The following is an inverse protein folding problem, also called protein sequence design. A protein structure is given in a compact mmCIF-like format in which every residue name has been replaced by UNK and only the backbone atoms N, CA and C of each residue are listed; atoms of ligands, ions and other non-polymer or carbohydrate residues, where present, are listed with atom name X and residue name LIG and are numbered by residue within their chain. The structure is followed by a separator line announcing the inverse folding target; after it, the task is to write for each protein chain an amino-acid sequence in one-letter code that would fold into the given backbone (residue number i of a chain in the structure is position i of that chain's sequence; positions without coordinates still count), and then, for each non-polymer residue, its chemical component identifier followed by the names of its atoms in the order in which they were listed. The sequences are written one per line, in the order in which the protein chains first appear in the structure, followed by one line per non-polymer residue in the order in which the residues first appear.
data_IF_228538058094
#
_entry.id   IF_228538058094
#
_cell.length_a   1.000
_cell.length_b   1.000
_cell.length_c   1.000
_cell.angle_alpha   90.00
_cell.angle_beta   90.00
_cell.angle_gamma   90.00
#
_symmetry.space_group_name_H-M   'P 1'
#
loop_
_entity.id
_entity.type
_entity.pdbx_description
1 polymer ?
#
# COMPACT_ATOMS: atom_id res chain seq x y z
N UNK A 1 25.50 -23.96 -31.67
CA UNK A 1 24.10 -23.85 -32.22
C UNK A 1 23.29 -23.25 -30.97
N UNK A 2 23.26 -21.90 -30.94
CA UNK A 2 22.07 -21.34 -29.73
C UNK A 2 20.66 -21.73 -30.03
N UNK A 3 20.29 -22.30 -29.45
CA UNK A 3 19.30 -22.87 -30.17
C UNK A 3 18.13 -21.92 -30.30
N UNK A 4 17.10 -22.06 -31.43
CA UNK A 4 16.78 -20.63 -32.03
C UNK A 4 14.92 -21.08 -31.24
N UNK A 5 15.26 -21.99 -30.35
CA UNK A 5 14.02 -22.04 -29.18
C UNK A 5 14.03 -20.66 -27.84
N UNK A 6 15.45 -20.83 -27.92
CA UNK A 6 15.87 -19.91 -26.18
C UNK A 6 15.25 -17.74 -27.01
N UNK A 7 15.81 -18.16 -28.39
CA UNK A 7 15.35 -16.52 -29.10
C UNK A 7 14.00 -16.07 -28.91
N UNK A 8 13.32 -16.95 -29.34
CA UNK A 8 11.51 -17.07 -29.37
C UNK A 8 10.81 -16.55 -28.15
N UNK A 9 11.68 -17.04 -26.74
CA UNK A 9 11.15 -17.14 -25.67
C UNK A 9 11.68 -15.84 -25.19
N UNK A 10 12.43 -15.46 -25.38
CA UNK A 10 13.03 -14.10 -25.22
C UNK A 10 12.56 -13.11 -25.81
N UNK A 11 12.04 -12.99 -26.90
CA UNK A 11 11.78 -12.25 -27.80
C UNK A 11 9.76 -12.31 -27.60
N UNK A 12 9.16 -13.67 -27.11
CA UNK A 12 7.99 -13.46 -26.70
C UNK A 12 7.64 -12.73 -25.26
N UNK A 13 9.02 -13.09 -24.25
CA UNK A 13 9.22 -12.13 -22.84
C UNK A 13 9.18 -10.85 -22.86
N UNK A 14 9.83 -10.27 -23.86
CA UNK A 14 10.21 -8.84 -24.03
C UNK A 14 8.72 -8.26 -24.61
N UNK A 15 8.26 -9.28 -25.88
CA UNK A 15 6.65 -8.72 -26.02
C UNK A 15 5.55 -8.81 -24.98
N UNK A 16 5.92 -9.28 -24.19
CA UNK A 16 4.63 -9.16 -23.18
C UNK A 16 4.90 -8.40 -22.04
N UNK A 17 6.01 -8.30 -22.07
CA UNK A 17 6.56 -7.24 -21.21
C UNK A 17 6.47 -5.64 -21.31
N UNK A 18 6.41 -5.66 -22.96
CA UNK A 18 5.97 -4.26 -23.47
C UNK A 18 4.38 -4.00 -23.52
N UNK A 19 3.76 -4.92 -23.76
CA UNK A 19 2.04 -5.17 -23.65
C UNK A 19 1.46 -4.95 -22.37
N UNK A 20 2.28 -5.48 -21.29
CA UNK A 20 1.73 -5.10 -19.97
C UNK A 20 2.31 -3.46 -19.37
N UNK A 21 3.37 -3.17 -20.08
CA UNK A 21 3.62 -1.84 -19.98
C UNK A 21 2.54 -1.11 -20.36
N UNK A 22 1.77 -1.39 -21.99
CA UNK A 22 1.14 -0.39 -22.80
C UNK A 22 -0.22 -0.29 -22.04
N UNK A 23 -0.64 -1.90 -21.54
CA UNK A 23 -1.74 -1.74 -20.76
C UNK A 23 -1.54 -1.93 -19.03
N UNK A 24 -0.32 -1.39 -18.74
CA UNK A 24 -0.93 -0.72 -16.99
C UNK A 24 -1.74 0.00 -16.70
N UNK A 25 -2.24 0.79 -17.32
CA UNK A 25 -3.33 1.72 -16.94
C UNK A 25 -4.82 1.30 -16.77
N UNK A 26 -5.01 0.40 -17.95
CA UNK A 26 -6.40 -0.55 -17.98
C UNK A 26 -5.96 -1.77 -17.08
N UNK A 27 -4.56 -2.29 -16.17
CA UNK A 27 -4.48 -3.26 -15.79
C UNK A 27 -4.43 -3.16 -14.17
N UNK A 28 -5.07 -1.46 -13.57
CA UNK A 28 -5.61 -1.18 -12.61
C UNK A 28 -6.44 -1.51 -11.23
N UNK A 29 -7.37 -1.40 -12.27
CA UNK A 29 -8.92 -1.70 -11.55
C UNK A 29 -9.04 -3.50 -11.83
N UNK A 30 -7.83 -4.23 -12.46
CA UNK A 30 -7.48 -5.83 -11.99
C UNK A 30 -7.15 -5.99 -11.23
N UNK A 31 -5.80 -5.70 -11.31
CA UNK A 31 -4.56 -5.58 -10.00
C UNK A 31 -5.53 -5.34 -8.85
N UNK A 32 -6.23 -4.43 -8.52
CA UNK A 32 -7.15 -4.42 -7.11
C UNK A 32 -8.17 -4.93 -7.02
N UNK A 33 -8.64 -5.68 -7.82
CA UNK A 33 -10.37 -6.48 -7.99
C UNK A 33 -9.39 -7.96 -7.31
N UNK A 34 -8.16 -8.23 -8.18
CA UNK A 34 -7.40 -8.97 -7.63
C UNK A 34 -6.88 -9.43 -6.20
N UNK A 35 -6.69 -8.30 -6.14
CA UNK A 35 -6.19 -8.23 -4.35
C UNK A 35 -7.27 -7.97 -3.47
N UNK A 36 -8.42 -8.19 -3.79
CA UNK A 36 -10.09 -7.89 -2.91
C UNK A 36 -10.20 -9.05 -2.89
N UNK A 37 -10.32 -9.81 -4.14
CA UNK A 37 -10.86 -11.33 -4.41
C UNK A 37 -9.75 -12.16 -3.39
N UNK A 38 -8.77 -11.48 -3.66
CA UNK A 38 -7.20 -12.62 -2.55
C UNK A 38 -7.38 -12.51 -1.04
N UNK A 39 -8.20 -11.60 -1.09
CA UNK A 39 -8.69 -10.83 0.27
C UNK A 39 -9.84 -11.43 0.86
N UNK A 40 -10.73 -11.71 0.21
CA UNK A 40 -12.14 -12.54 0.40
C UNK A 40 -12.36 -13.67 0.80
N UNK A 41 -11.35 -14.30 -0.15
CA UNK A 41 -11.05 -16.06 -0.97
C UNK A 41 -11.13 -16.59 0.90
N UNK A 42 -10.62 -16.38 1.80
CA UNK A 42 -10.20 -17.13 2.73
C UNK A 42 -11.66 -17.04 3.76
N UNK A 43 -12.30 -16.22 3.35
CA UNK A 43 -14.03 -16.02 4.08
C UNK A 43 -14.82 -16.86 3.62
N UNK A 44 -14.69 -16.90 2.33
CA UNK A 44 -16.07 -17.79 1.09
C UNK A 44 -15.23 -19.08 1.67
N UNK A 45 -14.37 -19.73 1.83
CA UNK A 45 -13.64 -20.85 2.26
C UNK A 45 -13.85 -21.33 3.53
N UNK A 46 -14.20 -20.17 4.52
CA UNK A 46 -15.23 -20.76 5.78
C UNK A 46 -16.27 -21.01 5.66
N UNK A 47 -16.95 -19.82 4.81
CA UNK A 47 -18.78 -20.35 4.27
C UNK A 47 -18.83 -21.11 3.52
N UNK A 48 -18.02 -22.19 3.22
CA UNK A 48 -17.71 -23.23 2.19
C UNK A 48 -17.62 -24.11 2.68
N UNK A 49 -16.77 -24.26 4.09
CA UNK A 49 -16.91 -25.21 5.18
C UNK A 49 -18.29 -25.37 5.88
N UNK A 50 -18.92 -24.23 5.58
CA UNK A 50 -20.60 -24.57 6.42
C UNK A 50 -21.31 -25.28 5.49
N UNK A 51 -21.39 -25.57 4.65
CA UNK A 51 -21.98 -26.37 3.93
C UNK A 51 -22.63 -25.13 2.62
N UNK A 52 -22.23 -24.27 2.39
CA UNK A 52 -22.77 -23.01 1.19
C UNK A 52 -21.64 -23.41 0.40
N UNK A 53 -22.73 -23.61 -0.97
CA UNK A 53 -22.35 -23.65 -1.85
C UNK A 53 -20.65 -22.24 -2.75
N UNK A 54 -20.20 -22.44 -3.15
CA UNK A 54 -18.85 -21.61 -3.52
C UNK A 54 -19.73 -20.17 -4.08
N UNK A 55 -21.02 -19.97 -4.81
CA UNK A 55 -21.41 -19.18 -5.21
C UNK A 55 -21.90 -18.51 -4.43
N UNK A 56 -22.64 -18.82 -3.42
CA UNK A 56 -23.71 -18.24 -2.52
C UNK A 56 -22.84 -17.69 -1.30
N UNK A 57 -21.25 -18.38 -0.85
CA UNK A 57 -20.94 -17.92 -0.38
C UNK A 57 -19.50 -16.70 -0.59
N UNK A 58 -18.98 -16.60 -1.54
CA UNK A 58 -18.83 -14.84 -2.55
C UNK A 58 -20.23 -14.15 -2.60
N UNK A 59 -21.52 -14.83 -3.01
CA UNK A 59 -22.57 -13.35 -2.89
C UNK A 59 -22.53 -12.90 -1.42
N UNK A 60 -22.35 -13.68 -0.46
CA UNK A 60 -22.42 -13.43 1.34
C UNK A 60 -21.11 -12.52 1.72
N UNK A 61 -19.94 -13.06 1.07
CA UNK A 61 -18.66 -11.89 1.32
C UNK A 61 -18.90 -10.59 0.72
N UNK A 62 -19.00 -10.84 -0.49
CA UNK A 62 -19.34 -9.79 -1.43
C UNK A 62 -20.01 -8.91 -0.73
N UNK A 63 -21.40 -8.81 -0.24
CA UNK A 63 -22.64 -7.94 0.27
C UNK A 63 -22.06 -7.57 1.77
N UNK A 64 -20.80 -8.77 2.59
CA UNK A 64 -21.27 -8.28 3.69
C UNK A 64 -19.78 -7.28 3.64
N UNK A 65 -18.72 -7.56 2.62
CA UNK A 65 -17.56 -5.86 2.33
C UNK A 65 -17.95 -5.09 1.53
N UNK A 66 -19.30 -5.15 0.87
CA UNK A 66 -19.67 -3.58 0.53
C UNK A 66 -20.69 -3.31 1.16
N UNK A 67 -21.25 -4.04 2.29
CA UNK A 67 -22.14 -3.66 3.00
C UNK A 67 -20.98 -2.68 4.14
N UNK A 68 -19.84 -3.35 5.22
CA UNK A 68 -18.85 -2.86 5.94
C UNK A 68 -18.19 -1.44 4.84
N UNK A 69 -18.14 -1.18 3.78
CA UNK A 69 -17.72 -0.53 3.43
C UNK A 69 -18.61 0.92 3.39
N UNK A 70 -20.05 0.45 2.73
CA UNK A 70 -20.64 1.67 2.40
C UNK A 70 -21.10 2.00 3.98
N UNK A 71 -21.11 1.28 5.03
CA UNK A 71 -21.17 1.95 6.42
C UNK A 71 -19.74 2.70 6.81
N UNK A 72 -18.76 2.37 6.53
CA UNK A 72 -17.82 3.28 6.89
C UNK A 72 -17.82 4.11 6.28
N UNK A 73 -17.71 4.26 4.69
CA UNK A 73 -18.04 5.57 3.61
C UNK A 73 -18.99 6.72 4.05
N UNK A 74 -20.18 6.35 5.16
CA UNK A 74 -21.47 6.67 5.42
C UNK A 74 -20.95 7.69 6.58
N UNK A 75 -20.36 6.97 7.18
CA UNK A 75 -19.69 7.24 8.42
C UNK A 75 -18.24 8.49 8.70
N UNK A 76 -17.41 7.52 7.80
CA UNK A 76 -16.21 8.49 7.24
C UNK A 76 -16.05 9.65 6.83
N UNK A 77 -16.58 9.65 5.63
CA UNK A 77 -17.09 10.77 4.22
C UNK A 77 -17.34 12.27 5.34
N UNK A 78 -18.25 11.92 5.90
CA UNK A 78 -19.12 13.55 6.44
C UNK A 78 -18.04 13.49 7.57
N UNK A 79 -17.62 12.81 8.02
CA UNK A 79 -16.66 13.46 9.72
C UNK A 79 -15.34 13.70 8.95
N UNK A 80 -14.31 13.33 8.34
CA UNK A 80 -13.26 13.84 7.16
C UNK A 80 -13.87 15.11 6.31
N UNK A 81 -14.77 15.15 5.94
CA UNK A 81 -15.16 16.03 5.21
C UNK A 81 -15.34 17.22 6.04
N UNK A 82 -15.98 17.35 7.20
CA UNK A 82 -16.05 18.13 8.50
C UNK A 82 -14.63 19.16 8.52
N UNK A 83 -13.59 18.05 8.80
CA UNK A 83 -12.13 18.54 9.20
C UNK A 83 -11.57 18.59 7.83
N UNK A 84 -11.69 18.40 6.49
CA UNK A 84 -10.94 18.82 5.42
C UNK A 84 -11.64 20.77 5.65
N UNK A 85 -12.65 20.81 5.50
CA UNK A 85 -13.20 22.30 5.78
C UNK A 85 -12.69 22.94 6.46
N UNK A 86 -12.53 22.79 8.08
CA UNK A 86 -11.60 23.02 8.91
C UNK A 86 -10.44 22.98 8.76
N UNK A 87 -9.50 22.16 7.93
CA UNK A 87 -8.11 22.59 7.58
C UNK A 87 -8.54 23.26 6.49
N UNK A 88 -9.02 23.75 5.70
CA UNK A 88 -8.79 24.72 4.69
C UNK A 88 -9.57 26.07 4.90
N UNK A 89 -10.24 26.50 6.19
CA UNK A 89 -10.36 27.63 6.88
C UNK A 89 -8.93 27.96 7.81
N UNK A 90 -8.42 26.84 8.13
CA UNK A 90 -7.03 27.52 9.05
C UNK A 90 -5.62 27.88 7.75
N UNK A 91 -5.51 27.47 6.35
CA UNK A 91 -4.52 27.60 5.85
C UNK A 91 -4.33 29.14 5.66
N UNK A 92 -5.15 30.27 5.67
CA UNK A 92 -4.87 31.39 5.71
C UNK A 92 -4.24 31.90 6.98
N UNK A 93 -4.48 31.61 7.82
CA UNK A 93 -4.22 31.34 9.16
C UNK A 93 -2.59 31.04 9.59
N UNK A 94 -2.48 29.78 9.12
CA UNK A 94 -1.47 28.97 9.06
C UNK A 94 -0.09 30.09 8.21
N UNK A 95 -0.75 30.36 6.86
CA UNK A 95 0.20 31.05 6.23
C UNK A 95 0.62 32.70 7.10
N UNK A 96 -0.39 33.21 7.66
CA UNK A 96 -0.10 34.78 8.21
C UNK A 96 0.79 34.53 9.33
N UNK A 97 0.74 33.26 10.01
CA UNK A 97 1.57 32.87 11.44
C UNK A 97 2.96 32.48 10.77
N UNK A 98 2.80 31.87 9.70
CA UNK A 98 4.28 31.60 9.22
C UNK A 98 5.10 32.47 8.55
N UNK A 99 3.87 33.60 7.84
CA UNK A 99 4.65 35.08 7.57
C UNK A 99 5.55 35.85 8.68
N UNK A 100 4.45 35.81 9.64
CA UNK A 100 4.40 37.21 10.71
C UNK A 100 5.01 36.68 12.12
N UNK A 101 5.58 35.20 12.50
CA UNK A 101 6.17 34.74 13.40
C UNK A 101 7.24 33.28 13.36
N UNK A 102 6.88 32.39 12.40
CA UNK A 102 7.98 31.59 11.80
C UNK A 102 8.98 31.75 11.13
N UNK A 103 8.79 33.05 10.11
CA UNK A 103 9.74 32.84 8.99
C UNK A 103 10.92 34.52 9.80
N UNK A 104 10.16 34.98 10.61
CA UNK A 104 11.22 36.42 11.27
C UNK A 104 12.05 35.36 12.33
N UNK A 105 11.66 34.58 13.47
CA UNK A 105 12.26 33.31 14.02
C UNK A 105 13.47 32.71 13.12
N UNK A 106 13.19 31.97 12.55
CA UNK A 106 14.06 31.45 11.42
C UNK A 106 14.96 32.25 11.23
N UNK A 107 14.89 33.18 10.33
CA UNK A 107 15.84 34.35 9.55
C UNK A 107 16.77 34.52 10.56
N UNK A 108 15.68 35.39 12.10
CA UNK A 108 16.87 35.80 13.31
C UNK A 108 18.09 34.41 13.46
N UNK A 109 17.67 33.17 13.83
CA UNK A 109 18.58 32.11 14.01
C UNK A 109 19.22 31.61 12.84
N UNK A 110 18.83 31.71 11.73
CA UNK A 110 19.91 30.93 10.60
C UNK A 110 20.52 32.11 9.85
N UNK A 111 20.23 33.48 10.23
CA UNK A 111 21.16 34.32 9.38
C UNK A 111 20.01 34.84 7.84
N UNK A 112 19.40 34.22 7.22
CA UNK A 112 19.06 34.30 5.70
C UNK A 112 18.52 35.62 5.94
N UNK A 113 18.31 36.13 4.62
CA UNK A 113 18.39 37.15 3.82
C UNK A 113 16.34 37.25 3.94
N UNK A 114 16.40 38.86 4.22
CA UNK A 114 15.00 39.37 3.93
C UNK A 114 14.41 38.89 2.64
N UNK A 115 13.49 37.94 2.26
CA UNK A 115 13.21 37.75 0.38
C UNK A 115 13.37 36.62 -0.22
N UNK A 116 13.59 35.75 1.17
CA UNK A 116 14.17 34.79 0.22
C UNK A 116 12.76 33.29 -0.15
N UNK A 117 11.10 33.94 0.67
CA UNK A 117 10.03 33.07 0.49
C UNK A 117 9.15 34.04 0.47
N UNK A 118 8.29 34.41 -0.60
CA UNK A 118 7.06 35.09 -1.31
C UNK A 118 6.27 34.43 -0.72
N UNK A 119 5.55 33.89 0.55
CA UNK A 119 4.05 33.36 0.77
C UNK A 119 2.66 34.27 -0.26
N UNK A 120 3.14 35.52 -0.59
CA UNK A 120 1.69 36.79 -0.97
C UNK A 120 1.31 36.04 -2.13
N UNK A 121 2.34 35.46 -3.29
CA UNK A 121 1.84 34.70 -4.39
C UNK A 121 0.85 33.22 -4.13
N UNK A 122 1.08 32.62 -3.20
CA UNK A 122 0.45 31.17 -2.50
C UNK A 122 -0.75 31.66 -1.82
N UNK A 123 -0.63 32.52 -0.89
CA UNK A 123 -1.89 32.62 -0.65
C UNK A 123 -2.92 33.48 -1.56
N UNK A 124 -2.77 34.52 -2.70
CA UNK A 124 -3.24 34.78 -3.09
C UNK A 124 -4.08 33.76 -4.59
N UNK A 125 -3.21 32.60 -4.56
CA UNK A 125 -3.68 31.44 -5.27
C UNK A 125 -4.56 31.08 -4.27
N UNK A 126 -4.27 30.61 -3.48
CA UNK A 126 -5.23 30.08 -2.39
C UNK A 126 -6.67 30.65 -2.16
N UNK A 127 -6.66 31.92 -1.61
CA UNK A 127 -7.42 32.58 -1.41
C UNK A 127 -8.71 32.92 -2.53
N UNK A 128 -8.12 32.97 -3.76
CA UNK A 128 -8.81 33.25 -5.10
C UNK A 128 -9.46 31.54 -5.22
N UNK A 129 -9.27 30.14 -5.15
CA UNK A 129 -9.78 29.04 -5.37
C UNK A 129 -10.61 29.26 -3.64
N UNK A 130 -10.46 29.33 -2.51
CA UNK A 130 -11.08 29.42 -1.39
C UNK A 130 -12.92 29.56 -1.23
N UNK A 131 -12.98 30.97 -1.71
CA UNK A 131 -14.67 31.09 -2.23
C UNK A 131 -15.47 30.68 -3.40
N UNK A 132 -14.93 29.36 -3.71
CA UNK A 132 -15.67 28.54 -4.25
C UNK A 132 -15.82 26.97 -3.94
N UNK A 133 -15.11 26.78 -2.73
CA UNK A 133 -15.39 25.14 -2.36
C UNK A 133 -15.84 25.29 -1.10
N UNK A 134 -17.34 25.93 -0.88
CA UNK A 134 -17.81 25.10 0.38
C UNK A 134 -18.60 23.68 -0.15
N UNK A 135 -18.33 22.97 -0.93
CA UNK A 135 -19.03 22.24 -1.62
C UNK A 135 -18.06 20.85 -1.71
N UNK A 136 -17.12 20.53 -0.89
CA UNK A 136 -16.12 19.53 -1.09
C UNK A 136 -16.75 18.41 -2.56
N UNK A 137 -17.78 18.08 -2.37
CA UNK A 137 -19.16 17.06 -3.00
C UNK A 137 -19.14 17.37 -4.36
N UNK A 138 -19.85 18.90 -4.41
CA UNK A 138 -19.76 19.60 -5.67
C UNK A 138 -18.14 19.78 -6.69
N UNK A 139 -17.43 19.67 -5.83
CA UNK A 139 -15.71 19.82 -6.34
C UNK A 139 -15.28 18.92 -7.15
N UNK A 140 -15.64 18.11 -6.43
CA UNK A 140 -15.00 16.27 -6.70
C UNK A 140 -16.21 16.04 -8.03
N UNK A 141 -17.35 16.08 -7.53
CA UNK A 141 -18.45 15.88 -8.84
C UNK A 141 -18.21 16.99 -10.39
N UNK A 142 -17.74 18.27 -9.94
CA UNK A 142 -17.37 19.16 -11.29
C UNK A 142 -15.79 18.78 -11.49
N UNK A 143 -15.15 18.15 -11.19
CA UNK A 143 -13.71 17.77 -11.21
C UNK A 143 -14.08 16.32 -12.71
N UNK A 144 -14.74 15.77 -12.15
CA UNK A 144 -15.10 14.62 -12.68
C UNK A 144 -15.95 14.71 -13.84
N UNK A 145 -17.02 15.79 -13.61
CA UNK A 145 -17.99 16.38 -14.56
C UNK A 145 -17.44 17.10 -15.76
N UNK A 146 -15.90 17.91 -15.62
CA UNK A 146 -15.38 18.56 -16.38
C UNK A 146 -14.65 18.26 -17.75
N UNK A 147 -14.47 16.66 -17.30
CA UNK A 147 -14.02 16.18 -18.41
C UNK A 147 -14.95 14.33 -18.68
N UNK A 148 -15.80 14.29 -19.45
CA UNK A 148 -16.89 12.98 -19.77
C UNK A 148 -15.98 11.73 -19.55
N UNK A 149 -14.50 11.94 -20.23
CA UNK A 149 -13.96 10.45 -20.20
C UNK A 149 -13.68 10.76 -19.08
N UNK A 150 -13.18 11.52 -18.01
CA UNK A 150 -12.42 11.38 -16.54
C UNK A 150 -14.48 10.82 -15.56
N UNK A 151 -15.45 11.09 -15.91
CA UNK A 151 -15.97 10.74 -15.48
C UNK A 151 -16.20 9.07 -15.85
N UNK A 152 -16.71 8.29 -17.23
CA UNK A 152 -16.76 7.45 -17.58
C UNK A 152 -15.63 6.35 -16.92
N UNK A 153 -13.87 6.82 -16.94
CA UNK A 153 -13.51 5.98 -16.64
C UNK A 153 -13.48 5.76 -14.88
N UNK A 154 -14.07 6.56 -14.37
CA UNK A 154 -14.26 6.26 -12.46
C UNK A 154 -15.45 5.55 -12.92
N UNK A 155 -16.13 5.43 -13.45
CA UNK A 155 -17.82 4.64 -13.21
C UNK A 155 -16.97 3.69 -13.67
N UNK A 156 -16.66 3.32 -15.36
CA UNK A 156 -15.96 1.73 -15.41
C UNK A 156 -14.74 0.93 -14.24
N UNK A 157 -14.69 1.89 -13.72
CA UNK A 157 -13.62 1.83 -12.46
C UNK A 157 -14.25 1.21 -11.14
N UNK A 158 -15.31 2.15 -10.88
CA UNK A 158 -16.08 1.46 -10.03
C UNK A 158 -16.74 0.57 -10.16
N UNK A 159 -17.57 0.04 -11.40
CA UNK A 159 -17.84 -1.03 -11.70
C UNK A 159 -16.72 -2.48 -12.29
N UNK A 160 -16.20 -2.02 -12.37
CA UNK A 160 -14.86 -3.14 -12.89
C UNK A 160 -14.26 -3.83 -11.81
N UNK A 161 -13.86 -2.95 -10.84
CA UNK A 161 -13.53 -3.61 -9.21
C UNK A 161 -14.36 -4.70 -8.97
N UNK A 162 -15.51 -4.16 -8.38
CA UNK A 162 -16.34 -5.12 -7.94
C UNK A 162 -16.59 -6.40 -8.68
N UNK A 163 -16.88 -6.69 -9.75
CA UNK A 163 -17.15 -7.63 -11.19
C UNK A 163 -15.64 -8.10 -10.77
N UNK A 164 -14.60 -7.91 -11.37
CA UNK A 164 -13.50 -8.32 -11.05
C UNK A 164 -13.25 -9.31 -10.35
N UNK A 165 -13.45 -8.41 -8.98
CA UNK A 165 -13.45 -9.35 -7.89
C UNK A 165 -14.37 -10.25 -7.25
N UNK A 166 -16.00 -10.29 -8.07
CA UNK A 166 -16.67 -11.06 -7.72
C UNK A 166 -16.22 -12.43 -8.69
N UNK A 167 -15.89 -12.23 -9.70
CA UNK A 167 -15.54 -13.70 -11.05
C UNK A 167 -14.61 -14.15 -10.30
N UNK A 168 -13.54 -12.96 -10.02
CA UNK A 168 -12.19 -14.17 -9.13
C UNK A 168 -12.43 -14.93 -8.49
N UNK A 169 -12.89 -14.49 -7.00
CA UNK A 169 -13.50 -15.02 -5.91
C UNK A 169 -14.54 -16.35 -5.86
N UNK A 170 -15.16 -16.17 -6.88
CA UNK A 170 -15.93 -17.64 -7.51
C UNK A 170 -15.11 -18.65 -8.31
N UNK A 171 -14.65 -18.05 -9.20
CA UNK A 171 -13.59 -18.82 -10.25
C UNK A 171 -12.58 -19.53 -9.88
N UNK A 172 -11.91 -18.91 -8.63
CA UNK A 172 -10.46 -19.39 -8.19
C UNK A 172 -9.63 -19.95 -8.38
N UNK A 173 -10.81 -21.51 -7.83
CA UNK A 173 -9.71 -22.80 -7.47
C UNK A 173 -10.23 -23.36 -9.40
N UNK A 174 -10.95 -23.13 -9.53
CA UNK A 174 -11.51 -23.79 -11.29
C UNK A 174 -10.14 -22.84 -12.07
N UNK A 175 -9.81 -21.60 -12.01
CA UNK A 175 -8.81 -20.96 -12.78
C UNK A 175 -7.45 -21.49 -12.31
N UNK A 176 -7.36 -21.88 -10.42
CA UNK A 176 -6.09 -22.51 -10.56
C UNK A 176 -5.86 -24.03 -10.55
N UNK A 177 -7.56 -24.99 -11.11
CA UNK A 177 -7.06 -25.90 -11.40
C UNK A 177 -6.90 -26.43 -13.02
N UNK A 178 -7.54 -25.35 -13.84
CA UNK A 178 -6.89 -24.90 -15.19
C UNK A 178 -5.28 -24.89 -15.48
N UNK A 179 -4.46 -23.92 -15.05
CA UNK A 179 -3.50 -23.48 -15.04
C UNK A 179 -2.39 -24.45 -14.06
N UNK A 180 -2.96 -25.21 -13.24
CA UNK A 180 -2.13 -26.47 -12.96
C UNK A 180 -1.97 -27.67 -13.81
N UNK A 181 -3.45 -27.91 -14.72
CA UNK A 181 -3.37 -28.67 -16.21
C UNK A 181 -2.70 -28.73 -17.13
N UNK A 182 -2.32 -27.28 -17.29
CA UNK A 182 -1.04 -26.82 -18.25
C UNK A 182 0.08 -27.12 -18.29
N UNK A 183 0.71 -27.43 -16.93
CA UNK A 183 2.11 -27.90 -16.29
C UNK A 183 2.62 -29.07 -17.13
N UNK A 184 3.90 -29.12 -17.09
CA UNK A 184 4.25 -30.07 -17.86
C UNK A 184 4.34 -31.13 -16.68
N UNK A 185 4.70 -32.17 -16.81
CA UNK A 185 3.76 -32.98 -15.49
C UNK A 185 5.73 -33.41 -14.78
N UNK A 186 6.95 -33.47 -15.27
CA UNK A 186 7.90 -33.45 -15.05
C UNK A 186 8.13 -31.98 -14.05
N UNK A 187 7.66 -30.85 -14.10
CA UNK A 187 7.88 -29.99 -13.40
C UNK A 187 6.82 -29.59 -12.44
N UNK A 188 5.43 -29.95 -12.62
CA UNK A 188 4.52 -29.83 -11.50
C UNK A 188 5.00 -29.62 -10.38
N UNK A 189 5.63 -30.54 -9.26
CA UNK A 189 5.59 -30.60 -8.17
C UNK A 189 6.46 -29.08 -7.91
N UNK A 190 7.49 -28.77 -8.30
CA UNK A 190 8.17 -27.56 -8.47
C UNK A 190 7.56 -26.67 -8.01
N UNK A 191 6.39 -26.14 -9.65
CA UNK A 191 5.70 -25.05 -9.93
C UNK A 191 4.80 -24.78 -8.48
N UNK A 192 3.92 -26.11 -8.83
CA UNK A 192 2.65 -26.00 -6.92
C UNK A 192 3.65 -25.36 -6.06
N UNK A 193 4.59 -26.20 -5.60
CA UNK A 193 5.47 -25.75 -4.34
C UNK A 193 5.76 -24.10 -4.20
N UNK A 194 6.25 -23.55 -5.71
CA UNK A 194 6.81 -22.24 -5.79
C UNK A 194 5.08 -21.42 -5.09
N UNK A 195 4.20 -21.42 -6.35
CA UNK A 195 2.61 -21.36 -5.91
C UNK A 195 2.56 -21.09 -5.02
N UNK A 196 2.26 -22.16 -3.80
CA UNK A 196 2.13 -22.36 -2.65
C UNK A 196 2.56 -21.45 -1.94
N UNK A 197 4.21 -21.07 -1.76
CA UNK A 197 5.02 -20.28 -1.01
C UNK A 197 4.67 -19.05 -1.55
N UNK A 198 4.31 -18.50 -2.67
CA UNK A 198 3.74 -17.20 -3.20
C UNK A 198 2.72 -16.94 -2.57
N UNK A 199 1.82 -17.89 -2.58
CA UNK A 199 0.00 -17.57 -1.97
C UNK A 199 -0.13 -17.31 -0.20
N UNK A 200 0.88 -18.25 0.01
CA UNK A 200 0.91 -18.26 1.41
C UNK A 200 1.66 -16.50 2.11
N UNK A 201 2.71 -16.16 1.19
CA UNK A 201 3.64 -15.07 1.53
C UNK A 201 2.54 -13.91 1.54
N UNK A 202 1.97 -13.97 0.01
CA UNK A 202 1.29 -12.98 -0.09
C UNK A 202 0.01 -12.89 1.05
N UNK A 203 -0.84 -13.69 0.90
CA UNK A 203 -2.01 -13.94 1.90
C UNK A 203 -1.64 -13.06 3.04
N UNK A 204 -0.44 -13.76 3.89
CA UNK A 204 0.21 -13.31 5.62
C UNK A 204 0.33 -11.76 5.12
N UNK A 205 1.10 -11.38 4.11
CA UNK A 205 1.53 -9.78 4.09
C UNK A 205 -0.23 -9.01 3.75
N UNK A 206 -0.95 -9.58 2.95
CA UNK A 206 -1.90 -8.45 2.52
C UNK A 206 -3.03 -8.68 4.06
N UNK A 207 -3.03 -9.75 4.55
CA UNK A 207 -3.98 -9.32 5.53
C UNK A 207 -3.36 -9.23 6.72
N UNK A 208 -1.91 -9.23 7.28
CA UNK A 208 -0.80 -8.45 8.22
C UNK A 208 -0.91 -6.89 8.05
N UNK A 209 -1.07 -6.39 6.18
CA UNK A 209 -0.75 -4.97 6.24
C UNK A 209 -2.06 -4.05 6.70
N UNK A 210 -3.28 -5.20 5.88
CA UNK A 210 -4.32 -4.18 6.38
C UNK A 210 -5.11 -4.22 8.06
N UNK A 211 -4.78 -5.01 8.76
CA UNK A 211 -4.70 -5.11 10.02
C UNK A 211 -3.85 -4.14 10.70
N UNK A 212 -2.77 -3.66 10.35
CA UNK A 212 -1.66 -3.00 10.69
C UNK A 212 -2.02 -1.47 10.67
N UNK A 213 -2.58 -1.32 9.09
CA UNK A 213 -3.31 -0.17 8.57
C UNK A 213 -4.14 0.15 9.70
N UNK A 214 -5.51 -0.65 9.55
CA UNK A 214 -6.64 -0.29 10.57
C UNK A 214 -6.59 -0.14 11.97
N UNK A 215 -5.19 -1.21 12.53
CA UNK A 215 -4.89 -0.68 14.20
C UNK A 215 -4.35 0.90 13.96
N UNK A 216 -3.14 1.14 13.14
CA UNK A 216 -2.20 2.01 13.42
C UNK A 216 -3.57 3.58 13.27
N UNK A 217 -4.06 3.25 12.48
CA UNK A 217 -5.44 4.52 12.18
C UNK A 217 -6.48 4.47 13.41
N UNK A 218 -6.78 3.89 13.58
CA UNK A 218 -7.84 4.10 14.90
C UNK A 218 -7.04 4.36 16.02
N UNK A 219 -5.86 4.12 16.34
CA UNK A 219 -5.31 3.88 17.44
C UNK A 219 -4.68 5.89 17.44
N UNK A 220 -3.95 6.26 16.45
CA UNK A 220 -3.72 7.65 15.71
C UNK A 220 -4.94 8.32 15.93
N UNK A 221 -5.40 7.86 15.56
CA UNK A 221 -7.59 9.01 15.40
C UNK A 221 -7.81 9.16 16.44
N UNK A 222 -7.85 7.97 17.50
CA UNK A 222 -8.32 7.95 18.82
C UNK A 222 -6.88 8.85 19.52
N UNK A 223 -6.00 8.56 19.68
CA UNK A 223 -4.71 9.18 20.38
C UNK A 223 -5.22 10.71 20.21
N UNK A 224 -5.06 11.07 19.13
CA UNK A 224 -5.01 12.77 18.62
C UNK A 224 -6.41 13.40 18.99
N UNK A 225 -8.11 12.56 18.59
CA UNK A 225 -8.70 12.53 19.32
C UNK A 225 -8.79 13.16 20.43
N UNK A 226 -8.58 12.06 21.84
CA UNK A 226 -8.56 12.27 23.12
C UNK A 226 -7.31 13.45 23.61
N UNK A 227 -6.29 13.83 22.61
CA UNK A 227 -5.76 15.04 23.11
C UNK A 227 -6.79 16.33 22.81
N UNK A 228 -7.75 15.95 22.24
CA UNK A 228 -8.55 17.42 21.31
C UNK A 228 -7.72 18.52 20.37
N UNK A 229 -7.27 17.34 19.55
CA UNK A 229 -6.78 17.95 18.22
C UNK A 229 -7.83 17.62 17.01
N UNK A 230 -8.31 18.69 16.96
CA UNK A 230 -9.54 19.66 15.38
C UNK A 230 -9.20 18.27 14.32
N UNK A 231 -7.91 18.32 14.11
CA UNK A 231 -7.53 17.34 12.54
C UNK A 231 -6.90 15.98 13.13
N UNK A 232 -7.55 15.76 14.11
CA UNK A 232 -6.92 14.05 14.99
C UNK A 232 -7.86 13.06 14.12
N UNK A 233 -8.94 13.14 13.86
CA UNK A 233 -9.18 12.04 12.94
C UNK A 233 -8.62 12.06 11.88
N UNK A 234 -8.78 13.25 11.22
CA UNK A 234 -8.29 12.81 9.60
C UNK A 234 -7.02 12.56 9.50
N UNK A 235 -6.09 13.57 10.36
CA UNK A 235 -4.89 12.90 10.20
C UNK A 235 -4.33 11.39 11.04
N UNK A 236 -5.02 10.74 11.81
CA UNK A 236 -5.09 9.54 12.55
C UNK A 236 -5.36 8.71 11.13
N UNK A 237 -6.39 8.59 10.44
CA UNK A 237 -6.45 7.71 8.96
C UNK A 237 -5.75 7.99 8.32
N UNK A 238 -5.57 9.46 7.83
CA UNK A 238 -4.22 9.07 6.97
C UNK A 238 -3.15 8.75 6.67
N UNK A 239 -2.51 8.66 8.46
CA UNK A 239 -1.77 8.30 8.99
C UNK A 239 -1.92 7.14 8.85
N UNK A 240 -2.57 5.80 9.25
CA UNK A 240 -3.18 4.95 9.47
C UNK A 240 -3.00 4.04 8.06
N UNK A 241 -3.78 4.95 7.27
CA UNK A 241 -3.60 4.44 5.50
C UNK A 241 -2.32 4.85 4.82
N UNK A 242 -1.37 5.86 5.22
CA UNK A 242 0.27 5.89 5.01
C UNK A 242 1.32 5.09 4.84
N UNK A 243 0.56 4.23 6.12
CA UNK A 243 1.24 3.27 7.25
C UNK A 243 1.26 2.08 6.31
N UNK A 244 0.56 1.81 4.72
CA UNK A 244 0.95 0.55 3.67
C UNK A 244 2.13 0.75 3.13
N UNK A 245 3.18 1.48 3.50
CA UNK A 245 4.37 2.01 3.19
C UNK A 245 4.76 2.25 4.80
N UNK A 246 6.20 1.26 4.95
CA UNK A 246 6.75 1.56 6.09
C UNK A 246 7.23 3.08 6.21
N UNK A 247 6.90 3.64 8.02
CA UNK A 247 7.23 4.54 8.07
C UNK A 247 6.67 5.61 7.49
N UNK A 248 6.02 5.89 6.41
CA UNK A 248 5.47 6.87 6.02
C UNK A 248 4.47 7.18 6.68
N UNK A 249 3.66 6.50 7.42
CA UNK A 249 2.22 7.00 8.04
C UNK A 249 3.14 7.69 9.25
N UNK A 250 4.15 6.88 9.80
CA UNK A 250 4.42 8.27 10.77
C UNK A 250 5.10 9.55 10.29
N UNK A 251 5.80 9.15 9.64
CA UNK A 251 6.88 10.53 9.40
C UNK A 251 5.34 11.60 8.71
N UNK A 252 4.82 11.50 7.76
CA UNK A 252 3.53 12.11 7.30
C UNK A 252 2.82 12.63 8.62
N UNK A 253 2.34 11.61 9.15
CA UNK A 253 0.82 11.56 10.44
C UNK A 253 1.77 12.80 11.77
N UNK A 254 3.26 12.29 12.00
CA UNK A 254 3.28 13.07 13.07
C UNK A 254 3.84 14.58 12.72
N UNK A 255 4.24 14.55 11.47
CA UNK A 255 4.87 16.30 10.90
C UNK A 255 2.74 17.14 10.71
N UNK A 256 2.07 16.02 10.24
CA UNK A 256 1.22 16.90 9.97
C UNK A 256 0.23 17.24 11.15
N UNK A 257 0.45 16.39 12.14
CA UNK A 257 -0.40 16.38 13.81
C UNK A 257 0.42 17.91 14.42
N UNK A 258 1.91 17.76 14.25
CA UNK A 258 2.83 18.03 15.06
C UNK A 258 2.11 19.88 14.58
N UNK A 259 1.95 20.14 13.38
CA UNK A 259 1.77 21.64 12.38
C UNK A 259 0.85 21.33 12.70
N UNK A 260 0.00 20.80 13.23
CA UNK A 260 -1.64 21.08 13.60
C UNK A 260 -1.93 21.60 15.03
N UNK A 261 -1.27 20.74 16.11
CA UNK A 261 -0.64 20.74 17.09
C UNK A 261 -0.27 22.26 17.59
N UNK A 262 0.90 23.07 16.78
CA UNK A 262 1.18 23.96 16.93
C UNK A 262 0.44 25.10 16.68
N UNK A 263 -0.58 25.16 15.58
CA UNK A 263 -1.49 26.21 15.29
C UNK A 263 -2.55 26.21 16.16
N UNK A 264 -3.24 25.15 16.60
CA UNK A 264 -4.40 24.43 17.89
C UNK A 264 -4.12 25.07 19.29
N UNK A 265 -2.70 25.09 20.07
CA UNK A 265 -2.29 24.73 21.25
C UNK A 265 -0.98 25.91 21.67
N UNK A 266 -0.93 26.33 19.95
CA UNK A 266 0.16 27.59 20.35
C UNK A 266 1.68 26.68 20.38
N UNK A 267 2.59 27.33 21.57
CA UNK A 267 4.10 26.80 22.19
C UNK A 267 3.66 25.69 23.33
N UNK A 268 2.17 25.69 23.53
CA UNK A 268 2.08 25.11 24.78
C UNK A 268 2.53 22.82 24.63
N UNK A 269 4.11 22.98 25.96
CA UNK A 269 4.53 21.59 25.77
C UNK A 269 3.87 20.43 25.57
N UNK A 270 2.69 20.68 26.16
CA UNK A 270 1.90 19.69 27.00
C UNK A 270 1.34 18.58 25.77
N UNK A 271 0.28 19.31 24.87
CA UNK A 271 -0.29 18.93 23.90
C UNK A 271 0.70 18.44 22.63
N UNK A 272 1.83 18.81 22.56
CA UNK A 272 2.74 18.87 21.85
C UNK A 272 3.18 17.60 21.85
N UNK A 273 3.70 17.15 22.92
CA UNK A 273 4.61 16.25 23.81
C UNK A 273 3.82 14.96 23.49
N UNK A 274 2.03 15.13 24.11
CA UNK A 274 1.28 14.43 24.01
C UNK A 274 0.99 13.81 22.44
N UNK A 275 0.82 14.62 21.81
CA UNK A 275 0.92 14.16 20.05
C UNK A 275 2.33 13.74 19.52
N UNK A 276 3.29 13.79 20.14
CA UNK A 276 4.46 13.05 19.48
C UNK A 276 4.15 11.64 20.69
N UNK A 277 3.48 11.53 21.70
CA UNK A 277 3.97 10.54 22.71
C UNK A 277 3.00 9.23 21.50
N UNK A 278 1.73 10.02 21.14
CA UNK A 278 0.91 8.92 20.60
C UNK A 278 2.00 7.94 18.95
N UNK A 279 2.30 8.75 18.18
CA UNK A 279 3.10 7.98 17.48
C UNK A 279 4.38 7.72 17.83
N UNK A 280 5.21 8.07 18.73
CA UNK A 280 6.02 7.20 19.37
C UNK A 280 5.51 5.34 19.61
N UNK A 281 4.33 5.84 20.55
CA UNK A 281 3.68 4.41 21.35
C UNK A 281 3.28 3.44 19.83
N UNK A 282 2.88 4.36 18.83
CA UNK A 282 2.27 3.89 17.65
C UNK A 282 3.29 3.02 16.71
N UNK A 283 4.71 3.60 17.17
CA UNK A 283 5.63 2.88 16.29
C UNK A 283 6.17 1.99 16.92
N UNK A 284 6.32 2.30 18.42
CA UNK A 284 6.70 0.54 19.20
C UNK A 284 5.74 -0.17 19.20
N UNK A 285 4.58 0.00 19.06
CA UNK A 285 3.49 -1.22 18.87
C UNK A 285 3.55 -1.90 17.44
N UNK A 286 3.69 -0.60 16.67
CA UNK A 286 4.17 -1.27 14.88
C UNK A 286 5.24 -2.53 14.87
N UNK A 287 6.10 -1.83 15.46
CA UNK A 287 7.56 -2.54 15.66
C UNK A 287 7.61 -3.51 16.22
N UNK A 288 6.97 -4.04 17.50
CA UNK A 288 7.40 -4.78 18.02
C UNK A 288 6.24 -5.79 18.67
N UNK A 289 5.29 -5.19 17.95
CA UNK A 289 3.79 -6.16 18.35
C UNK A 289 3.08 -6.55 16.73
N UNK A 290 2.86 -5.72 16.24
CA UNK A 290 2.01 -5.71 14.77
C UNK A 290 2.21 -6.74 13.85
N UNK A 291 3.79 -6.04 13.81
CA UNK A 291 4.46 -6.44 12.29
C UNK A 291 4.59 -7.74 12.40
N UNK A 292 5.64 -8.23 13.70
CA UNK A 292 5.96 -9.81 13.79
C UNK A 292 4.45 -10.54 14.21
N UNK A 293 3.31 -9.96 14.74
CA UNK A 293 1.88 -11.09 14.69
C UNK A 293 1.44 -10.90 13.36
N UNK A 294 1.44 -9.94 12.82
CA UNK A 294 0.40 -10.03 11.81
C UNK A 294 1.49 -10.03 10.24
N UNK A 295 1.92 -9.54 10.28
CA UNK A 295 2.98 -9.66 9.06
C UNK A 295 4.08 -10.61 8.82
N UNK A 296 4.70 -11.16 10.28
CA UNK A 296 5.72 -12.39 10.69
C UNK A 296 7.00 -11.95 9.79
N UNK A 297 8.09 -12.68 10.47
CA UNK A 297 9.29 -12.83 9.71
C UNK A 297 9.55 -13.69 8.23
N UNK A 298 8.00 -13.84 7.40
CA UNK A 298 8.11 -14.51 6.35
C UNK A 298 8.34 -13.97 4.58
N UNK A 299 8.46 -12.36 5.12
CA UNK A 299 9.08 -11.68 3.97
C UNK A 299 10.51 -11.57 3.60
N UNK A 300 11.33 -11.46 4.84
CA UNK A 300 12.91 -11.53 4.97
C UNK A 300 13.41 -10.60 3.94
N UNK A 301 12.68 -9.35 3.65
CA UNK A 301 13.10 -8.04 3.06
C UNK A 301 14.25 -7.37 3.73
N UNK A 302 15.44 -6.89 3.21
CA UNK A 302 16.44 -5.89 3.78
C UNK A 302 15.59 -4.09 3.60
N UNK A 303 15.12 -3.49 4.75
CA UNK A 303 15.15 -2.57 4.62
C UNK A 303 15.41 -1.67 3.36
N UNK A 304 16.44 -2.02 2.88
CA UNK A 304 16.80 -1.32 1.59
C UNK A 304 16.20 -1.60 0.38
N UNK A 305 15.71 -3.47 0.10
CA UNK A 305 15.12 -3.58 -0.88
C UNK A 305 13.60 -3.30 -0.95
N UNK A 306 12.76 -2.89 0.76
CA UNK A 306 11.95 -2.32 0.84
C UNK A 306 11.61 -0.66 -0.17
N UNK A 307 12.52 0.15 0.25
CA UNK A 307 12.96 1.72 -0.59
C UNK A 307 12.81 0.96 -1.86
N UNK A 308 13.60 0.50 -1.90
CA UNK A 308 14.14 0.15 -3.49
C UNK A 308 12.76 -0.29 -3.88
N UNK A 309 12.02 -1.58 -3.47
CA UNK A 309 10.25 -1.92 -4.31
C UNK A 309 9.79 -0.34 -4.50
N UNK A 310 9.67 -0.01 -3.49
CA UNK A 310 8.25 1.27 -3.28
C UNK A 310 8.98 2.31 -4.47
N UNK A 311 9.98 2.65 -4.29
CA UNK A 311 10.65 3.76 -5.51
C UNK A 311 10.70 3.30 -7.56
N UNK A 312 10.57 2.34 -7.40
CA UNK A 312 10.92 1.26 -8.42
C UNK A 312 9.54 1.06 -9.03
N UNK A 313 8.18 0.35 -7.81
CA UNK A 313 6.96 0.47 -8.21
C UNK A 313 6.15 1.72 -8.24
N UNK A 314 6.83 2.48 -7.84
CA UNK A 314 6.05 3.99 -7.92
C UNK A 314 6.68 4.87 -9.30
N UNK A 315 7.76 4.11 -9.91
CA UNK A 315 8.22 4.73 -10.86
C UNK A 315 7.27 3.72 -12.31
N UNK A 316 7.16 2.79 -11.96
CA UNK A 316 6.62 2.16 -13.28
C UNK A 316 4.91 2.36 -13.14
N UNK A 317 4.44 1.96 -12.13
CA UNK A 317 2.92 2.19 -11.97
C UNK A 317 2.21 2.80 -10.96
N UNK A 318 2.90 4.13 -10.84
CA UNK A 318 2.46 5.20 -9.71
C UNK A 318 1.60 4.61 -8.45
N UNK A 319 0.96 5.69 -8.07
CA UNK A 319 0.25 4.84 -6.97
C UNK A 319 0.00 3.37 -6.39
N UNK A 320 -0.53 2.80 -7.50
CA UNK A 320 -0.85 1.59 -7.75
C UNK A 320 0.24 0.36 -7.76
N UNK A 321 1.85 1.08 -8.08
CA UNK A 321 3.22 0.31 -7.79
C UNK A 321 3.62 0.34 -6.80
N UNK A 322 3.31 1.42 -5.85
CA UNK A 322 3.35 1.65 -4.17
C UNK A 322 3.15 0.61 -3.39
N UNK A 323 1.41 0.66 -3.74
CA UNK A 323 0.58 -0.32 -2.94
C UNK A 323 1.08 -2.11 -3.56
N UNK A 324 1.24 -2.44 -4.43
CA UNK A 324 1.99 -3.67 -4.74
C UNK A 324 3.05 -3.79 -4.66
N UNK A 325 4.10 -2.95 -4.29
CA UNK A 325 5.60 -3.23 -4.29
C UNK A 325 6.42 -4.31 -3.39
N UNK A 326 5.91 -4.00 -2.18
CA UNK A 326 5.73 -4.95 -0.92
C UNK A 326 5.92 -6.55 -1.64
N UNK A 327 4.31 -6.62 -1.95
CA UNK A 327 3.62 -8.39 -2.04
C UNK A 327 4.48 -8.37 -3.36
N UNK A 328 4.83 -7.98 -4.10
CA UNK A 328 5.47 -7.62 -5.50
C UNK A 328 7.50 -8.88 -5.43
N UNK A 329 7.66 -7.84 -4.79
CA UNK A 329 8.78 -7.79 -3.31
C UNK A 329 8.79 -9.08 -3.12
N UNK A 330 7.88 -9.65 -2.29
CA UNK A 330 8.00 -10.40 -1.40
C UNK A 330 8.23 -12.10 -2.29
N UNK A 331 7.16 -11.80 -3.38
CA UNK A 331 7.22 -13.09 -4.20
C UNK A 331 8.18 -12.55 -5.41
N UNK A 332 8.83 -11.88 -5.46
CA UNK A 332 10.52 -11.89 -6.32
C UNK A 332 11.55 -13.05 -4.90
N UNK A 333 11.45 -12.26 -3.92
CA UNK A 333 12.02 -12.81 -2.76
C UNK A 333 12.23 -14.46 -2.75
N UNK A 334 10.76 -15.03 -2.72
CA UNK A 334 10.30 -16.12 -2.98
C UNK A 334 11.42 -17.02 -4.17
N UNK A 335 11.03 -16.27 -5.16
CA UNK A 335 11.53 -16.78 -6.51
C UNK A 335 13.52 -16.49 -6.16
N UNK A 336 13.80 -15.96 -5.88
CA UNK A 336 15.37 -15.53 -5.72
C UNK A 336 15.93 -16.30 -4.82
N UNK A 337 15.34 -16.96 -3.55
CA UNK A 337 15.44 -17.98 -2.71
C UNK A 337 15.40 -19.12 -3.19
N UNK A 338 14.45 -19.87 -4.30
CA UNK A 338 14.78 -21.06 -5.06
C UNK A 338 15.63 -20.92 -5.89
N UNK A 339 15.87 -20.27 -7.12
CA UNK A 339 17.02 -20.06 -7.62
C UNK A 339 18.49 -20.23 -6.96
N UNK A 340 18.77 -19.50 -6.31
CA UNK A 340 19.56 -18.86 -5.10
C UNK A 340 19.79 -20.76 -4.63
N UNK A 341 18.79 -21.70 -4.30
CA UNK A 341 19.11 -22.76 -3.80
C UNK A 341 19.33 -23.90 -4.73
N UNK A 342 18.87 -24.01 -6.11
CA UNK A 342 19.17 -24.10 -6.74
C UNK A 342 20.29 -24.42 -7.75
N UNK A 343 21.07 -23.14 -7.69
CA UNK A 343 22.46 -22.51 -8.32
C UNK A 343 22.91 -22.98 -6.90
N UNK A 344 23.47 -23.27 -5.84
CA UNK A 344 24.03 -23.90 -4.93
C UNK A 344 24.02 -25.34 -5.54
N UNK A 345 23.10 -26.15 -5.74
CA UNK A 345 22.70 -27.45 -6.12
C UNK A 345 23.53 -27.75 -7.24
N UNK A 346 23.66 -26.72 -8.16
CA UNK A 346 24.22 -26.98 -9.63
C UNK A 346 26.21 -27.05 -9.81
N UNK A 347 26.51 -27.80 -10.66
CA UNK A 347 27.80 -27.72 -11.27
C UNK A 347 28.57 -26.41 -11.17
N UNK A 348 27.94 -25.41 -11.30
CA UNK A 348 28.84 -23.95 -11.53
C UNK A 348 29.04 -23.39 -9.97
N UNK A 349 28.38 -23.50 -8.82
CA UNK A 349 28.91 -23.62 -7.51
C UNK A 349 30.12 -24.26 -7.37
N UNK A 350 30.13 -25.48 -7.66
CA UNK A 350 31.94 -26.33 -7.32
C UNK A 350 31.26 -27.17 -7.43
N UNK A 351 32.52 -28.31 -7.69
CA UNK A 351 32.34 -29.75 -7.26
C UNK A 351 32.35 -29.86 -5.76
N UNK A 352 31.87 -30.73 -5.09
CA UNK A 352 31.63 -31.13 -3.37
C UNK A 352 33.02 -31.75 -3.81
N UNK A 353 34.53 -31.22 -3.16
CA UNK A 353 35.88 -31.81 -3.08
C UNK A 353 35.27 -33.32 -3.09
N UNK A 354 35.86 -34.00 -4.19
CA UNK A 354 36.10 -35.40 -4.16
C UNK A 354 37.06 -35.76 -3.28
N UNK A 355 37.30 -35.97 -1.86
CA UNK A 355 38.45 -36.35 -1.31
C UNK A 355 38.60 -36.97 -1.32
N UNK A 356 39.64 -36.88 -2.19
CA UNK A 356 41.43 -38.24 -2.66
C UNK A 356 42.15 -38.50 -1.41
N UNK A 357 41.63 -38.36 -0.25
CA UNK A 357 42.82 -38.83 0.77
C UNK A 357 42.29 -40.55 0.83
N UNK A 358 42.70 -40.95 -0.27
CA UNK A 358 43.53 -42.25 -0.48
C UNK A 358 44.86 -42.14 0.73
N UNK A 359 44.82 -43.01 1.39
CA UNK A 359 46.18 -43.12 2.41
C UNK A 359 46.88 -43.77 1.90
N UNK A 360 48.25 -43.34 1.43
CA UNK A 360 49.35 -44.53 1.08
C UNK A 360 50.13 -45.68 1.64
N UNK A 361 49.45 -46.80 0.60
CA UNK A 361 49.46 -47.90 0.78
C UNK A 361 51.22 -48.08 1.42
N UNK A 362 51.39 -48.56 2.15
CA UNK A 362 52.43 -49.35 2.96
C UNK A 362 53.11 -50.30 1.75
N UNK A 363 54.07 -50.26 1.31
CA UNK A 363 55.03 -51.46 0.49
C UNK A 363 55.99 -51.96 1.61
#
# INVERSE_FOLDING_TARGET
MIDSHRWIWIVAALLLCGLLYLLAPILSPFLIGVLLAYMGDPLVDRLERWKLSRTWGVVVVFALITLIMAILLLVLVPMLGKQLVRLYELIPEMLDWAQNQALPWVQLKLGLSEGFWRFDQLKTALSGQLGKTTDIVGMLLSTATSSGLALLAWLANLVLIPVVSFYLMRDWDLMVAKLRSLLPRGREGLVVQLFGECHEVLGAFLRGQLLVMLALGVMYATGLMVIGLELGLLIGVLAGLASIVPYLGVVVGIGAALTAGLFQFGMDPYPLVAIAAVFIVGQMLEGMLLTPMLVGDRIGLHPVAVIFAIMAGGQLFGFTGILLALPVAAVIMVLVRHLHDFYKLSDLYGEPASGSDEPPNPA
#
